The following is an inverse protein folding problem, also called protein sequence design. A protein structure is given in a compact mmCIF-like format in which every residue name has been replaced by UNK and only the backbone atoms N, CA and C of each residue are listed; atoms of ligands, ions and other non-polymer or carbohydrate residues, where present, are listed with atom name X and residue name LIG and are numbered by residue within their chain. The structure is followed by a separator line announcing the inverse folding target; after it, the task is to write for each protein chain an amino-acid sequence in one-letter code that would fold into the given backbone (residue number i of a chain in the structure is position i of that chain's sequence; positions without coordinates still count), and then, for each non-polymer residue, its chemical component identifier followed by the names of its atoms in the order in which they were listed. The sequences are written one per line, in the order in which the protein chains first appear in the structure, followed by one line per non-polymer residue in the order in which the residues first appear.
data_IF_681626884629
#
_entry.id   IF_681626884629
#
_cell.length_a   1.000
_cell.length_b   1.000
_cell.length_c   1.000
_cell.angle_alpha   90.00
_cell.angle_beta   90.00
_cell.angle_gamma   90.00
#
_symmetry.space_group_name_H-M   'P 1'
#
loop_
_entity.id
_entity.type
_entity.pdbx_description
1 polymer ?
#
# COMPACT_ATOMS: atom_id res chain seq x y z
N UNK A 1 -19.13 23.81 21.19
CA UNK A 1 -18.10 23.11 20.78
C UNK A 1 -18.50 22.56 18.56
N UNK A 2 -17.47 23.50 18.19
CA UNK A 2 -17.87 24.07 17.26
C UNK A 2 -17.81 22.84 15.57
N UNK A 3 -19.05 22.69 15.35
CA UNK A 3 -18.96 21.62 14.31
C UNK A 3 -17.66 21.99 12.93
N UNK A 4 -17.80 23.30 13.04
CA UNK A 4 -16.92 23.39 11.58
C UNK A 4 -15.19 23.31 11.67
N UNK A 5 -14.79 22.95 12.76
CA UNK A 5 -13.68 22.54 13.02
C UNK A 5 -13.11 20.75 12.40
N UNK A 6 -14.42 19.93 12.95
CA UNK A 6 -14.05 18.60 12.41
C UNK A 6 -14.15 18.74 10.66
N UNK A 7 -15.04 19.04 9.95
CA UNK A 7 -14.72 19.43 8.73
C UNK A 7 -13.44 19.51 7.84
N UNK A 8 -12.89 20.25 8.29
CA UNK A 8 -11.22 20.41 8.03
C UNK A 8 -10.12 19.42 8.06
N UNK A 9 -10.26 18.70 9.17
CA UNK A 9 -9.76 17.63 10.00
C UNK A 9 -10.43 16.53 8.95
N UNK A 10 -11.15 16.21 8.82
CA UNK A 10 -11.61 14.98 7.89
C UNK A 10 -11.75 15.63 6.40
N UNK A 11 -11.59 16.55 5.75
CA UNK A 11 -11.10 16.46 4.57
C UNK A 11 -9.91 16.18 4.01
N UNK A 12 -8.59 16.86 5.07
CA UNK A 12 -7.45 16.48 5.16
C UNK A 12 -7.37 15.19 5.53
N UNK A 13 -8.06 14.57 6.71
CA UNK A 13 -7.97 12.95 6.39
C UNK A 13 -8.00 12.52 4.70
N UNK A 14 -9.48 12.54 4.47
CA UNK A 14 -9.66 11.92 2.92
C UNK A 14 -8.75 12.63 2.10
N UNK A 15 -8.32 13.47 1.73
CA UNK A 15 -7.79 13.81 0.69
C UNK A 15 -5.98 13.23 1.05
N UNK A 16 -5.87 13.18 1.99
CA UNK A 16 -4.53 12.05 2.67
C UNK A 16 -4.68 10.68 1.61
N UNK A 17 -5.77 10.16 2.40
CA UNK A 17 -6.22 8.52 2.01
C UNK A 17 -6.32 8.43 0.29
N UNK A 18 -6.37 9.27 -0.32
CA UNK A 18 -7.00 9.17 -1.46
C UNK A 18 -5.37 9.48 -2.47
N UNK A 19 -4.91 10.67 -1.61
CA UNK A 19 -3.11 10.90 -2.13
C UNK A 19 -2.58 9.80 -2.19
N UNK A 20 -2.42 8.69 -0.86
CA UNK A 20 -2.05 7.44 -0.66
C UNK A 20 -2.16 6.68 -1.51
N UNK A 21 -3.30 6.75 -1.76
CA UNK A 21 -3.82 4.95 -2.70
C UNK A 21 -4.02 5.89 -4.27
N UNK A 22 -3.62 7.01 -4.80
CA UNK A 22 -2.87 7.00 -5.74
C UNK A 22 -1.57 7.10 -5.97
N UNK A 23 -0.81 7.36 -5.22
CA UNK A 23 0.97 6.74 -5.07
C UNK A 23 1.13 5.32 -5.27
N UNK A 24 0.12 4.59 -4.42
CA UNK A 24 0.38 3.22 -4.79
C UNK A 24 0.06 2.43 -5.93
N UNK A 25 -1.04 3.18 -6.79
CA UNK A 25 -1.19 3.23 -7.92
C UNK A 25 -0.47 3.24 -8.79
N UNK A 26 -0.02 4.24 -8.82
CA UNK A 26 1.13 4.76 -9.59
C UNK A 26 2.31 3.61 -9.49
N UNK A 27 2.96 3.81 -8.40
CA UNK A 27 4.11 2.89 -7.37
C UNK A 27 4.08 1.61 -8.26
N UNK A 28 2.77 0.81 -8.14
CA UNK A 28 2.25 -0.25 -8.85
C UNK A 28 2.73 -0.26 -10.16
N UNK A 29 2.38 0.89 -10.81
CA UNK A 29 2.24 1.00 -12.59
C UNK A 29 3.67 1.45 -13.02
N UNK A 30 4.42 1.67 -11.98
CA UNK A 30 5.44 2.49 -12.52
C UNK A 30 6.71 0.87 -11.99
N UNK A 31 6.79 0.15 -11.32
CA UNK A 31 7.41 -1.08 -10.88
C UNK A 31 7.30 -2.46 -11.57
N UNK A 32 5.86 -2.50 -11.53
CA UNK A 32 5.09 -3.93 -11.91
C UNK A 32 4.71 -3.85 -13.22
N UNK A 33 4.40 -2.63 -13.88
CA UNK A 33 3.30 -2.58 -14.82
C UNK A 33 4.24 -2.43 -16.40
N UNK A 34 5.35 -2.04 -16.25
CA UNK A 34 6.51 -1.84 -17.29
C UNK A 34 7.29 -2.90 -18.01
N UNK A 35 7.41 -4.05 -17.33
CA UNK A 35 8.14 -5.61 -17.62
C UNK A 35 7.27 -6.53 -16.66
N UNK A 36 6.92 -7.01 -17.34
CA UNK A 36 5.84 -8.38 -17.02
C UNK A 36 6.81 -9.70 -17.79
N UNK A 37 8.03 -9.34 -18.79
CA UNK A 37 8.34 -10.82 -19.03
C UNK A 37 8.29 -11.78 -18.13
N UNK A 38 7.34 -13.31 -18.72
CA UNK A 38 8.53 -14.29 -17.75
C UNK A 38 9.53 -15.27 -18.30
N UNK A 39 10.56 -14.86 -17.14
CA UNK A 39 11.78 -15.59 -17.96
C UNK A 39 11.71 -16.98 -17.29
N UNK A 40 11.81 -17.80 -18.66
CA UNK A 40 12.01 -19.43 -18.58
C UNK A 40 13.34 -19.75 -18.47
N UNK A 41 13.47 -20.74 -17.22
CA UNK A 41 14.78 -20.86 -16.83
C UNK A 41 14.97 -22.06 -17.94
N UNK A 42 16.72 -22.68 -17.42
CA UNK A 42 16.86 -23.86 -18.85
C UNK A 42 16.42 -25.00 -18.22
N UNK A 43 15.45 -24.81 -17.11
CA UNK A 43 15.18 -26.25 -16.50
C UNK A 43 13.68 -26.31 -17.05
N UNK A 44 13.13 -25.78 -17.75
CA UNK A 44 11.90 -25.28 -18.24
C UNK A 44 11.11 -24.59 -16.55
N UNK A 45 11.28 -24.37 -15.57
CA UNK A 45 10.74 -23.66 -14.60
C UNK A 45 10.09 -21.93 -15.15
N UNK A 46 9.36 -21.67 -14.87
CA UNK A 46 8.99 -20.09 -15.32
C UNK A 46 8.85 -19.59 -14.17
N UNK A 47 9.78 -18.16 -13.80
CA UNK A 47 9.45 -17.19 -12.95
C UNK A 47 8.20 -16.44 -13.41
N UNK A 48 7.64 -16.34 -12.00
CA UNK A 48 6.37 -15.59 -11.98
C UNK A 48 6.47 -13.73 -12.46
N UNK A 49 5.62 -13.31 -13.08
CA UNK A 49 5.77 -11.80 -14.02
C UNK A 49 6.78 -11.05 -13.35
N UNK A 50 6.63 -11.10 -12.07
CA UNK A 50 7.39 -9.90 -11.50
C UNK A 50 8.69 -10.08 -10.81
N UNK A 51 9.62 -9.71 -10.90
CA UNK A 51 10.94 -10.11 -10.14
C UNK A 51 10.65 -9.41 -8.94
N UNK A 52 11.56 -9.95 -8.43
CA UNK A 52 11.82 -9.61 -6.93
C UNK A 52 12.16 -7.83 -6.59
N UNK A 53 12.76 -7.84 -7.55
CA UNK A 53 13.77 -6.56 -7.46
C UNK A 53 12.58 -5.54 -7.59
N UNK A 54 11.69 -5.70 -8.64
CA UNK A 54 10.64 -4.50 -8.77
C UNK A 54 9.40 -4.98 -6.99
N UNK A 55 9.08 -5.58 -6.77
CA UNK A 55 8.35 -5.74 -5.64
C UNK A 55 9.38 -4.60 -4.42
N UNK A 56 10.41 -5.20 -4.39
CA UNK A 56 11.95 -4.01 -3.31
C UNK A 56 11.00 -2.92 -3.59
N UNK A 57 11.60 -2.63 -4.91
CA UNK A 57 11.18 -1.05 -5.26
C UNK A 57 10.13 -0.56 -5.48
N UNK A 58 9.19 -1.20 -5.41
CA UNK A 58 7.41 -1.06 -4.91
C UNK A 58 7.78 -0.58 -3.42
N UNK A 59 7.79 -1.59 -2.16
CA UNK A 59 7.97 -1.44 -1.24
C UNK A 59 8.52 -0.52 -0.77
N UNK A 60 10.00 0.19 -1.03
CA UNK A 60 10.40 1.28 -0.37
C UNK A 60 10.10 2.44 -1.00
N UNK A 61 9.34 2.21 -2.25
CA UNK A 61 8.75 3.43 -2.72
C UNK A 61 7.24 4.20 -1.70
N UNK A 62 6.48 3.14 -1.56
CA UNK A 62 5.27 3.72 -0.20
C UNK A 62 6.08 3.58 0.95
N UNK A 63 7.35 3.18 1.82
CA UNK A 63 7.80 3.08 2.84
C UNK A 63 7.69 4.70 3.54
N UNK A 64 8.34 5.48 2.80
CA UNK A 64 8.03 6.99 3.47
C UNK A 64 6.90 7.71 3.37
N UNK A 65 5.50 7.51 2.37
CA UNK A 65 4.64 8.33 2.04
C UNK A 65 3.65 7.46 3.62
N UNK A 66 3.81 5.98 3.63
CA UNK A 66 2.79 5.41 4.90
C UNK A 66 3.73 5.61 5.91
N UNK A 67 5.03 6.01 6.36
CA UNK A 67 5.76 6.74 7.27
C UNK A 67 5.17 7.79 7.78
N UNK A 68 4.86 8.75 6.77
CA UNK A 68 4.80 9.91 7.49
C UNK A 68 3.23 10.27 7.64
N UNK A 69 2.69 9.27 7.33
CA UNK A 69 1.15 9.44 7.25
C UNK A 69 0.97 8.87 8.98
N UNK A 70 1.52 7.77 9.04
CA UNK A 70 1.73 6.81 10.73
C UNK A 70 2.17 8.03 11.56
N UNK A 71 3.16 8.54 11.51
CA UNK A 71 3.65 10.02 12.77
C UNK A 71 2.66 11.00 12.50
N UNK A 72 2.27 11.29 11.49
CA UNK A 72 1.33 12.35 11.98
C UNK A 72 0.01 12.10 12.62
N UNK A 73 -0.11 10.59 12.93
CA UNK A 73 -1.85 10.03 13.86
C UNK A 73 -2.58 10.03 12.54
N UNK A 74 -2.07 9.60 11.40
CA UNK A 74 -3.83 9.76 10.44
C UNK A 74 -3.92 8.10 9.98
N UNK A 75 -4.17 7.29 11.09
CA UNK A 75 -4.75 6.32 10.77
C UNK A 75 -5.09 5.68 9.80
N UNK A 76 -6.27 6.41 9.31
CA UNK A 76 -7.40 5.95 8.16
C UNK A 76 -6.46 6.01 6.79
N UNK A 77 -5.60 7.22 6.64
CA UNK A 77 -5.03 7.47 5.59
C UNK A 77 -3.35 6.19 5.59
N UNK A 78 -2.94 6.21 6.70
CA UNK A 78 -1.51 5.36 6.27
C UNK A 78 -2.20 3.86 5.81
N UNK A 79 -3.37 3.42 6.97
CA UNK A 79 -4.03 1.69 6.08
C UNK A 79 -4.72 1.95 4.84
N UNK A 80 -5.77 2.69 4.82
CA UNK A 80 -6.95 1.94 4.18
C UNK A 80 -6.48 3.39 2.61
N UNK A 81 -4.85 3.77 2.87
CA UNK A 81 -4.70 4.61 1.51
C UNK A 81 -4.12 3.47 0.68
N UNK A 82 -3.08 2.93 1.12
CA UNK A 82 -1.79 2.06 0.36
C UNK A 82 -2.59 0.74 0.10
N UNK A 83 -3.94 0.25 0.97
CA UNK A 83 -4.48 -1.12 0.85
C UNK A 83 -5.46 -0.63 -0.22
N UNK A 84 -6.06 0.44 -0.29
CA UNK A 84 -7.36 0.74 -1.67
C UNK A 84 -6.19 0.63 -3.00
N UNK A 85 -5.71 1.13 -2.88
CA UNK A 85 -4.32 1.47 -3.94
C UNK A 85 -3.98 0.41 -4.64
N UNK A 86 -3.11 -0.65 -3.55
CA UNK A 86 -2.91 -1.73 -3.98
C UNK A 86 -4.35 -2.44 -4.71
N UNK A 87 -5.27 -2.57 -3.82
CA UNK A 87 -6.18 -3.92 -4.02
C UNK A 87 -6.59 -3.13 -5.94
N UNK A 88 -6.94 -1.75 -6.02
CA UNK A 88 -7.64 -1.66 -7.66
C UNK A 88 -6.79 -1.89 -8.22
N UNK A 89 -5.18 -1.67 -8.25
CA UNK A 89 -3.64 -2.06 -8.98
C UNK A 89 -3.99 -3.24 -9.59
N UNK A 90 -4.32 -3.71 -8.36
CA UNK A 90 -4.09 -5.59 -8.73
C UNK A 90 -5.09 -6.16 -9.10
N UNK A 91 -6.81 -5.36 -8.66
CA UNK A 91 -7.42 -5.90 -9.57
C UNK A 91 -7.80 -5.70 -11.37
N UNK A 92 -7.58 -4.44 -11.51
CA UNK A 92 -6.95 -3.54 -12.85
C UNK A 92 -6.04 -4.61 -13.95
N UNK A 93 -4.97 -5.08 -12.94
CA UNK A 93 -4.16 -6.04 -13.55
C UNK A 93 -4.29 -7.40 -13.90
N UNK A 94 -4.68 -7.81 -13.59
CA UNK A 94 -5.52 -9.48 -13.11
C UNK A 94 -6.83 -9.51 -13.46
N UNK A 95 -7.68 -8.38 -13.80
CA UNK A 95 -8.80 -9.01 -13.97
C UNK A 95 -9.38 -9.46 -15.35
N UNK A 96 -8.48 -9.67 -16.20
CA UNK A 96 -8.58 -10.57 -17.76
C UNK A 96 -8.25 -11.69 -17.67
N UNK A 97 -7.97 -12.40 -16.00
CA UNK A 97 -7.68 -14.19 -16.19
C UNK A 97 -8.85 -14.64 -15.85
N UNK A 98 -9.31 -15.16 -16.99
CA UNK A 98 -10.87 -15.59 -17.07
C UNK A 98 -11.00 -17.12 -15.92
N UNK A 99 -9.68 -17.24 -15.56
CA UNK A 99 -9.78 -18.67 -14.46
C UNK A 99 -10.44 -18.42 -13.36
N UNK A 100 -10.80 -17.20 -12.94
CA UNK A 100 -11.19 -16.66 -11.20
C UNK A 100 -10.32 -16.74 -10.43
N UNK A 101 -9.45 -16.86 -10.72
CA UNK A 101 -8.01 -17.12 -9.45
C UNK A 101 -7.45 -15.61 -9.28
N UNK A 102 -7.84 -14.73 -10.22
CA UNK A 102 -7.36 -13.53 -10.13
C UNK A 102 -7.97 -12.76 -8.65
N UNK A 103 -8.86 -12.94 -8.47
CA UNK A 103 -10.19 -12.76 -7.35
C UNK A 103 -9.20 -12.79 -5.79
N UNK A 104 -8.86 -13.95 -6.06
CA UNK A 104 -7.50 -14.84 -4.75
C UNK A 104 -6.57 -13.79 -4.51
N UNK A 105 -6.32 -13.85 -5.54
CA UNK A 105 -4.87 -12.90 -5.42
C UNK A 105 -4.77 -11.18 -4.79
N UNK A 106 -6.18 -11.17 -5.76
CA UNK A 106 -7.01 -9.35 -5.03
C UNK A 106 -6.41 -9.68 -3.89
N UNK A 107 -7.15 -10.62 -3.34
CA UNK A 107 -7.73 -10.98 -1.78
C UNK A 107 -6.63 -10.88 -0.63
N UNK A 108 -5.59 -11.50 -1.49
CA UNK A 108 -4.34 -11.45 -0.54
C UNK A 108 -3.58 -10.63 -0.76
N UNK A 109 -3.15 -9.77 -2.24
CA UNK A 109 -3.08 -8.71 -2.23
C UNK A 109 -3.54 -7.41 -0.74
N UNK A 110 -4.98 -7.74 -0.69
CA UNK A 110 -6.02 -6.84 0.28
C UNK A 110 -5.55 -7.25 1.75
N UNK A 111 -5.92 -8.48 2.06
CA UNK A 111 -5.44 -8.65 3.09
C UNK A 111 -3.87 -8.74 3.54
N UNK A 112 -3.01 -8.89 2.91
CA UNK A 112 -1.68 -8.83 3.00
C UNK A 112 -1.18 -7.19 3.53
N UNK A 113 -1.50 -6.42 2.85
CA UNK A 113 -1.30 -4.58 2.85
C UNK A 113 -2.05 -4.52 3.87
N UNK A 114 -3.10 -4.82 3.86
CA UNK A 114 -3.70 -3.98 5.28
C UNK A 114 -3.10 -4.65 6.82
N UNK A 115 -2.77 -6.20 6.50
CA UNK A 115 -1.91 -6.48 7.59
C UNK A 115 -0.70 -5.46 8.08
N UNK A 116 0.23 -5.50 7.34
CA UNK A 116 1.49 -5.15 6.70
C UNK A 116 1.16 -3.61 7.26
N UNK A 117 -0.03 -2.56 6.58
CA UNK A 117 0.29 -1.40 6.72
C UNK A 117 -0.37 -1.03 8.38
N UNK A 118 -0.52 -2.31 8.80
CA UNK A 118 -1.58 -2.15 10.34
C UNK A 118 -0.60 -1.97 11.07
N UNK A 119 0.07 -2.78 11.09
CA UNK A 119 1.20 -3.37 11.86
C UNK A 119 2.25 -2.48 12.17
N UNK A 120 2.69 -1.62 10.70
CA UNK A 120 3.88 -0.88 10.25
C UNK A 120 3.10 0.68 11.03
N UNK A 121 1.68 0.70 10.88
CA UNK A 121 1.16 2.08 12.07
C UNK A 121 1.34 2.05 13.51
N UNK A 122 1.01 0.79 13.80
CA UNK A 122 1.23 0.40 15.35
C UNK A 122 2.68 0.28 15.83
N UNK A 123 3.32 0.08 15.08
CA UNK A 123 5.43 0.53 15.59
C UNK A 123 5.58 1.58 15.47
N UNK A 124 5.22 2.29 14.91
CA UNK A 124 5.57 4.01 14.26
C UNK A 124 5.09 4.82 15.45
N UNK A 125 3.60 4.42 15.86
CA UNK A 125 2.63 5.35 16.86
C UNK A 125 4.02 4.54 18.44
N UNK A 126 3.88 3.50 18.24
CA UNK A 126 4.42 2.83 19.72
C UNK A 126 5.71 3.45 19.51
N UNK A 127 6.66 3.71 18.84
CA UNK A 127 8.18 4.29 18.96
C UNK A 127 8.32 5.63 18.76
N UNK A 128 6.74 6.63 18.29
CA UNK A 128 6.64 8.07 18.11
C UNK A 128 6.04 8.46 19.92
N UNK A 129 4.99 7.87 20.49
CA UNK A 129 4.47 7.88 21.26
C UNK A 129 5.21 7.74 22.65
N UNK A 130 6.34 7.03 22.61
CA UNK A 130 7.02 6.77 23.93
C UNK A 130 8.16 8.13 24.07
N UNK A 131 7.57 9.39 23.80
CA UNK A 131 8.37 10.62 24.04
C UNK A 131 9.34 10.39 26.06
N UNK A 132 9.87 10.04 26.42
CA UNK A 132 10.19 9.82 27.31
C UNK A 132 10.44 11.48 28.10
N UNK A 133 8.61 12.56 28.25
CA UNK A 133 9.69 13.21 29.72
C UNK A 133 9.44 12.57 30.58
N UNK A 134 10.95 12.44 31.23
CA UNK A 134 11.12 12.05 32.03
C UNK A 134 12.05 13.08 32.62
N UNK A 135 11.26 13.63 34.11
CA UNK A 135 11.90 14.74 34.87
C UNK A 135 13.31 14.89 35.42
#
# INVERSE_FOLDING_TARGET
MNTNERLPKRTVHLLATIALAGVALAAWAGWLGWDQRRDVHPDGSTTGPYEAWQVIGLVLTLLPPVYWAASRRYAAAAVLGPTAGLTVAAYVDWSDDASGLFAVGVGLVMVGSLAVTSALYAVITALTGHGPESR
#
